data_IF_254695500030
#
_entry.id   IF_254695500030
#
_cell.length_a   1.000
_cell.length_b   1.000
_cell.length_c   1.000
_cell.angle_alpha   90.00
_cell.angle_beta   90.00
_cell.angle_gamma   90.00
#
_symmetry.space_group_name_H-M   'P 1'
#
loop_
_entity.id
_entity.type
_entity.pdbx_description
1 polymer ?
#
# COMPACT_ATOMS: atom_id res chain seq x y z
N UNK A 1 12.13 7.40 -6.71
CA UNK A 1 10.68 8.05 -7.26
C UNK A 1 10.50 8.38 -8.69
N UNK A 2 10.71 9.33 -9.05
CA UNK A 2 10.48 10.18 -9.92
C UNK A 2 11.83 9.27 -11.58
N UNK A 3 12.09 8.38 -11.48
CA UNK A 3 12.73 7.87 -12.54
C UNK A 3 12.02 6.33 -13.21
N UNK A 4 11.16 6.29 -12.08
CA UNK A 4 10.42 4.96 -12.00
C UNK A 4 9.24 5.41 -12.41
N UNK A 5 8.55 6.81 -11.79
CA UNK A 5 7.60 7.24 -13.24
C UNK A 5 7.88 7.66 -14.46
N UNK A 6 9.08 7.83 -14.57
CA UNK A 6 9.28 7.84 -16.09
C UNK A 6 9.96 6.71 -16.75
N UNK A 7 10.01 5.77 -16.05
CA UNK A 7 10.10 4.71 -16.73
C UNK A 7 8.71 3.87 -17.17
N UNK A 8 7.97 4.33 -16.85
CA UNK A 8 6.68 2.86 -16.51
C UNK A 8 5.54 4.36 -17.63
N UNK A 9 6.15 5.78 -17.39
CA UNK A 9 5.56 6.20 -18.44
C UNK A 9 6.11 6.29 -19.87
N UNK A 10 7.39 5.75 -19.96
CA UNK A 10 8.21 5.99 -21.31
C UNK A 10 7.91 4.36 -22.10
N UNK A 11 7.56 3.47 -21.02
CA UNK A 11 7.02 1.97 -21.76
C UNK A 11 5.60 2.45 -22.34
N UNK A 12 4.70 3.29 -21.95
CA UNK A 12 3.46 3.40 -22.31
C UNK A 12 3.65 3.76 -23.64
N UNK A 13 4.62 4.92 -24.13
CA UNK A 13 4.60 5.55 -25.19
C UNK A 13 5.16 4.50 -26.49
N UNK A 14 5.80 3.87 -26.12
CA UNK A 14 6.43 2.66 -26.94
C UNK A 14 5.87 1.40 -27.02
N UNK A 15 4.98 0.89 -26.49
CA UNK A 15 4.02 -0.08 -26.68
C UNK A 15 2.17 0.36 -27.36
N UNK A 16 2.04 1.42 -27.59
CA UNK A 16 0.80 2.02 -28.33
C UNK A 16 1.08 2.16 -29.53
N UNK A 17 0.52 1.38 -30.45
CA UNK A 17 0.90 1.36 -32.21
C UNK A 17 0.18 2.70 -31.91
N UNK A 18 0.40 3.88 -33.06
CA UNK A 18 0.02 4.78 -33.17
C UNK A 18 -1.55 5.15 -34.01
N UNK A 19 -2.44 3.82 -34.22
CA UNK A 19 -3.37 3.59 -34.24
C UNK A 19 -4.47 2.89 -33.91
N UNK A 20 -3.42 2.37 -32.56
CA UNK A 20 -4.57 1.71 -31.22
C UNK A 20 -6.08 2.82 -31.06
N UNK A 21 -7.09 1.85 -31.14
CA UNK A 21 -8.19 2.64 -30.68
C UNK A 21 -8.46 1.98 -29.34
N UNK A 22 -8.40 3.33 -28.31
CA UNK A 22 -8.13 3.31 -26.62
C UNK A 22 -9.06 3.43 -26.24
N UNK A 23 -9.57 3.00 -25.75
CA UNK A 23 -10.75 3.02 -24.67
C UNK A 23 -10.37 3.27 -23.36
N UNK A 24 -10.72 4.71 -22.78
CA UNK A 24 -10.71 4.84 -21.41
C UNK A 24 -11.77 4.61 -20.48
N UNK A 25 -11.49 4.34 -19.26
CA UNK A 25 -12.37 4.13 -18.23
C UNK A 25 -12.43 4.63 -16.87
N UNK A 26 -13.19 4.93 -16.34
CA UNK A 26 -13.12 5.73 -14.77
C UNK A 26 -14.08 4.96 -13.66
N UNK A 27 -13.50 4.27 -12.91
CA UNK A 27 -14.80 4.00 -11.66
C UNK A 27 -14.00 3.50 -10.05
N UNK A 28 -15.03 3.08 -9.46
CA UNK A 28 -14.82 3.05 -7.87
C UNK A 28 -14.56 1.47 -7.65
N UNK A 29 -13.61 1.42 -6.55
CA UNK A 29 -13.60 -0.24 -6.19
C UNK A 29 -13.64 0.02 -4.67
N UNK A 30 -14.27 -1.32 -4.11
CA UNK A 30 -14.26 -1.50 -2.29
C UNK A 30 -13.30 -2.32 -2.39
N UNK A 31 -13.00 -2.36 -1.84
CA UNK A 31 -11.57 -3.52 -0.93
C UNK A 31 -11.98 -4.07 0.01
N UNK A 32 -11.67 -5.32 0.46
CA UNK A 32 -11.09 -6.07 1.70
C UNK A 32 -9.09 -6.25 1.70
N UNK A 33 -8.94 -6.07 2.82
CA UNK A 33 -7.96 -6.23 3.03
C UNK A 33 -7.47 -6.46 4.31
N UNK A 34 -6.33 -7.53 4.40
CA UNK A 34 -5.70 -8.17 5.61
C UNK A 34 -3.65 -7.98 5.11
N UNK A 35 -3.56 -6.87 6.25
CA UNK A 35 -2.14 -6.24 6.10
C UNK A 35 -1.49 -7.30 7.26
N UNK A 36 -0.59 -8.05 7.36
CA UNK A 36 0.21 -9.01 7.77
C UNK A 36 1.83 -8.11 8.06
N UNK A 37 2.32 -7.58 9.36
CA UNK A 37 3.25 -7.22 9.43
C UNK A 37 4.14 -7.99 10.59
N UNK A 38 5.14 -7.62 10.20
CA UNK A 38 6.06 -8.51 10.86
C UNK A 38 7.25 -7.32 11.36
N UNK A 39 7.03 -7.01 12.86
CA UNK A 39 8.16 -5.80 13.64
C UNK A 39 9.11 -6.35 14.23
N UNK A 40 10.16 -5.64 14.05
CA UNK A 40 11.68 -6.22 15.20
C UNK A 40 12.25 -5.34 15.08
N UNK A 41 12.51 -5.22 16.41
CA UNK A 41 13.31 -4.00 17.22
C UNK A 41 15.37 -4.65 17.77
N UNK A 42 16.14 -4.43 16.98
CA UNK A 42 17.20 -4.18 17.85
C UNK A 42 17.52 -2.76 18.53
N UNK A 43 17.21 -3.22 20.13
CA UNK A 43 17.17 -2.35 21.14
C UNK A 43 18.79 -1.42 21.16
N UNK A 44 20.07 -1.92 20.54
CA UNK A 44 21.17 -1.18 21.07
C UNK A 44 21.99 -1.00 19.49
N UNK A 45 21.01 -1.49 18.37
CA UNK A 45 21.56 -1.40 17.22
C UNK A 45 22.89 -2.08 16.79
N UNK A 46 23.18 -3.34 17.35
CA UNK A 46 24.05 -4.24 17.36
C UNK A 46 24.40 -5.29 15.79
N UNK A 47 23.18 -4.68 15.26
CA UNK A 47 22.59 -6.32 14.19
C UNK A 47 22.10 -7.66 14.72
N UNK A 48 21.88 -7.76 16.05
CA UNK A 48 21.20 -8.48 16.53
C UNK A 48 19.64 -8.07 16.83
N UNK A 49 18.80 -9.02 16.73
CA UNK A 49 17.49 -8.85 16.57
C UNK A 49 16.65 -9.31 18.56
N UNK A 50 16.10 -8.66 18.88
CA UNK A 50 16.04 -8.85 20.42
C UNK A 50 14.73 -9.36 20.25
N UNK A 51 13.75 -8.41 19.71
CA UNK A 51 12.05 -8.79 19.94
C UNK A 51 11.89 -9.06 18.71
N UNK A 52 10.75 -9.98 18.21
CA UNK A 52 10.27 -9.76 16.84
C UNK A 52 8.26 -10.24 17.20
N UNK A 53 7.53 -9.37 16.64
CA UNK A 53 5.97 -9.27 16.77
C UNK A 53 5.54 -9.28 15.54
N UNK A 54 4.67 -10.27 15.23
CA UNK A 54 3.59 -10.76 13.99
C UNK A 54 1.98 -9.36 14.29
N UNK A 55 1.38 -8.72 13.63
CA UNK A 55 0.07 -8.66 13.24
C UNK A 55 -0.03 -8.64 12.37
N UNK A 56 -1.33 -8.91 12.79
CA UNK A 56 -2.75 -9.15 11.07
C UNK A 56 -3.97 -8.26 11.61
N UNK A 57 -4.00 -7.16 10.91
CA UNK A 57 -4.97 -6.54 10.40
C UNK A 57 -6.30 -6.49 9.08
N UNK A 58 -7.21 -6.71 9.42
CA UNK A 58 -8.42 -6.67 8.35
C UNK A 58 -9.02 -5.12 8.58
N UNK A 59 -8.89 -4.53 7.08
CA UNK A 59 -9.38 -2.98 6.59
C UNK A 59 -10.38 -3.35 5.53
N UNK A 60 -11.12 -2.38 5.29
CA UNK A 60 -11.86 -2.03 4.62
C UNK A 60 -12.02 -0.84 3.72
N UNK A 61 -11.53 -0.70 2.23
CA UNK A 61 -11.75 0.94 1.94
C UNK A 61 -12.09 0.60 0.38
N UNK A 62 -11.95 2.50 -0.04
CA UNK A 62 -13.18 2.49 -1.48
C UNK A 62 -11.51 3.20 -1.86
N UNK A 63 -11.43 2.64 -3.43
CA UNK A 63 -10.84 3.77 -4.22
C UNK A 63 -11.05 3.67 -5.41
N UNK A 64 -10.42 4.90 -6.11
CA UNK A 64 -11.28 5.48 -7.46
C UNK A 64 -10.25 5.41 -8.53
N UNK A 65 -10.37 4.80 -9.76
CA UNK A 65 -9.30 4.31 -10.86
C UNK A 65 -9.77 5.14 -11.71
N UNK A 66 -8.88 5.32 -12.82
CA UNK A 66 -8.51 5.84 -14.57
C UNK A 66 -7.62 4.65 -14.98
N UNK A 67 -8.06 4.21 -15.97
CA UNK A 67 -7.38 3.55 -16.84
C UNK A 67 -7.48 4.01 -18.51
N UNK A 68 -6.53 3.10 -19.18
CA UNK A 68 -7.03 3.21 -21.09
C UNK A 68 -6.38 1.73 -21.16
N UNK A 69 -7.02 1.01 -21.87
CA UNK A 69 -7.13 -0.28 -22.43
C UNK A 69 -7.13 0.07 -24.01
N UNK A 70 -6.14 -1.15 -24.22
CA UNK A 70 -6.15 -1.09 -25.91
C UNK A 70 -6.76 -2.60 -26.25
N UNK A 71 -8.04 -3.03 -26.25
CA UNK A 71 -8.37 -4.20 -26.86
C UNK A 71 -7.49 -5.02 -27.76
N UNK A 72 -6.74 -4.46 -28.53
CA UNK A 72 -5.93 -4.96 -29.83
C UNK A 72 -4.64 -5.43 -29.72
N UNK A 73 -4.48 -6.13 -28.64
CA UNK A 73 -3.22 -6.35 -28.53
C UNK A 73 -3.18 -8.22 -28.73
N UNK A 74 -2.96 -8.73 -30.48
CA UNK A 74 -3.48 -10.30 -30.38
C UNK A 74 -5.08 -10.80 -29.94
N UNK A 75 -4.87 -11.61 -29.07
CA UNK A 75 -6.23 -11.96 -28.79
C UNK A 75 -6.58 -11.35 -27.57
N UNK A 76 -5.67 -10.69 -26.86
CA UNK A 76 -6.42 -9.78 -25.78
C UNK A 76 -6.22 -8.18 -25.80
N UNK A 77 -6.19 -8.12 -24.16
CA UNK A 77 -6.37 -6.67 -23.89
C UNK A 77 -5.19 -6.36 -23.43
N UNK A 78 -4.71 -5.20 -23.01
CA UNK A 78 -3.54 -4.76 -22.39
C UNK A 78 -4.38 -3.07 -21.62
N UNK A 79 -4.81 -2.95 -20.01
CA UNK A 79 -4.95 -1.96 -19.49
C UNK A 79 -4.07 -1.48 -18.78
N UNK A 80 -3.64 -0.09 -19.00
CA UNK A 80 -3.11 0.57 -18.17
C UNK A 80 -3.64 1.07 -17.26
N UNK A 81 -3.50 1.61 -15.67
CA UNK A 81 -4.17 2.43 -14.95
C UNK A 81 -3.76 2.91 -13.80
N UNK A 82 -4.50 3.97 -13.13
CA UNK A 82 -3.58 4.49 -11.94
C UNK A 82 -4.90 4.04 -11.14
N UNK A 83 -4.81 3.73 -9.57
CA UNK A 83 -5.79 3.39 -8.67
C UNK A 83 -5.15 4.45 -7.52
N UNK A 84 -6.22 5.32 -7.21
CA UNK A 84 -5.94 6.07 -6.06
C UNK A 84 -7.26 6.04 -4.75
N UNK A 85 -6.41 5.61 -3.20
CA UNK A 85 -7.53 5.68 -1.92
C UNK A 85 -7.51 7.00 -1.79
N UNK A 86 -8.50 7.62 -1.73
CA UNK A 86 -8.83 9.53 -1.30
C UNK A 86 -8.82 9.10 0.32
N UNK A 87 -8.02 9.87 0.78
CA UNK A 87 -8.13 10.28 1.97
C UNK A 87 -7.25 9.86 2.71
N UNK A 88 -6.51 10.08 4.20
CA UNK A 88 -5.64 9.82 4.92
C UNK A 88 -6.99 8.67 5.75
N UNK A 89 -6.54 7.76 6.69
CA UNK A 89 -6.89 6.29 7.94
C UNK A 89 -5.29 6.25 8.34
N UNK A 90 -6.02 6.20 9.82
CA UNK A 90 -5.40 6.15 10.90
C UNK A 90 -5.31 4.43 10.26
N UNK A 91 -3.84 4.02 10.38
CA UNK A 91 -3.68 2.59 10.83
C UNK A 91 -3.66 1.84 11.87
N UNK A 92 -2.65 2.37 12.76
CA UNK A 92 -2.78 2.07 14.37
C UNK A 92 -2.30 3.16 15.35
N UNK A 93 -3.32 2.95 16.22
CA UNK A 93 -3.20 3.68 17.40
C UNK A 93 -2.49 3.02 18.41
N UNK A 94 -1.22 3.30 18.99
CA UNK A 94 -0.63 2.24 20.33
C UNK A 94 -0.68 3.32 21.49
N UNK A 95 -1.29 3.16 22.65
CA UNK A 95 -0.75 3.59 23.95
C UNK A 95 0.02 2.67 25.09
N UNK A 96 0.93 2.75 25.29
CA UNK A 96 1.50 2.21 26.62
C UNK A 96 1.68 2.86 27.50
N UNK A 97 1.10 2.93 28.88
CA UNK A 97 1.30 3.53 30.05
C UNK A 97 2.73 3.27 30.91
N UNK A 98 3.54 3.83 30.96
CA UNK A 98 4.77 3.71 31.73
C UNK A 98 4.44 3.90 33.12
N UNK A 99 4.19 3.33 34.13
CA UNK A 99 4.84 3.48 35.26
C UNK A 99 6.44 3.61 36.00
N UNK A 100 6.30 4.96 36.87
CA UNK A 100 7.70 5.01 37.24
C UNK A 100 7.90 3.66 37.81
N UNK A 101 9.11 3.39 37.37
CA UNK A 101 9.75 1.98 38.44
C UNK A 101 10.62 2.73 39.45
N UNK A 102 11.20 2.14 40.37
CA UNK A 102 11.70 2.92 41.15
C UNK A 102 13.03 2.84 41.03
N UNK A 103 14.60 3.78 41.20
CA UNK A 103 15.52 3.83 40.67
C UNK A 103 16.56 2.99 40.43
N UNK A 104 16.94 2.61 38.92
CA UNK A 104 17.64 1.82 38.53
C UNK A 104 19.62 1.95 39.62
N UNK A 105 19.89 0.83 40.21
CA UNK A 105 20.80 0.58 41.01
C UNK A 105 21.52 1.29 40.02
N UNK A 106 22.48 3.10 39.86
CA UNK A 106 22.94 3.36 38.66
C UNK A 106 22.84 4.59 38.83
N UNK A 107 22.10 5.36 39.48
CA UNK A 107 21.87 6.52 39.47
C UNK A 107 20.97 7.63 38.38
N UNK A 108 20.61 6.94 37.89
CA UNK A 108 19.29 7.67 36.54
C UNK A 108 18.36 8.46 37.25
N UNK A 109 18.37 8.94 37.12
CA UNK A 109 16.58 10.00 37.16
C UNK A 109 15.75 9.04 37.12
N UNK A 110 14.98 9.01 38.13
CA UNK A 110 13.24 8.48 37.88
C UNK A 110 12.77 9.06 36.98
N UNK A 111 12.42 7.59 36.25
CA UNK A 111 11.39 7.81 34.85
C UNK A 111 10.22 8.42 35.39
N UNK A 112 9.68 9.10 34.25
CA UNK A 112 8.65 9.97 34.63
C UNK A 112 6.73 8.95 34.43
N UNK A 113 6.37 9.02 35.25
CA UNK A 113 5.15 8.30 34.83
C UNK A 113 3.76 9.02 33.82
N UNK A 114 3.35 8.54 32.81
CA UNK A 114 2.54 8.51 31.94
C UNK A 114 2.70 7.47 30.51
N UNK A 115 1.96 7.89 30.03
CA UNK A 115 1.38 7.43 28.49
C UNK A 115 2.67 7.36 27.51
N UNK A 116 3.32 6.65 27.11
CA UNK A 116 3.99 6.66 25.47
C UNK A 116 2.56 6.39 24.18
N UNK A 117 2.87 7.64 23.57
CA UNK A 117 1.59 6.71 22.61
C UNK A 117 2.45 6.98 21.32
N UNK A 118 1.73 6.22 19.97
CA UNK A 118 2.49 6.13 18.62
C UNK A 118 0.67 5.90 17.64
N UNK A 119 0.73 6.94 16.96
CA UNK A 119 0.05 6.73 15.80
C UNK A 119 0.70 6.71 14.26
N UNK A 120 0.21 5.55 13.33
CA UNK A 120 0.29 5.55 12.52
C UNK A 120 -0.75 5.92 11.14
N UNK A 121 -0.16 7.27 10.27
CA UNK A 121 -1.21 7.40 9.42
C UNK A 121 -0.60 7.01 8.10
N UNK A 122 -1.84 6.71 7.42
CA UNK A 122 -1.11 6.75 5.68
C UNK A 122 -2.29 7.82 4.86
N UNK A 123 -1.06 8.29 3.72
CA UNK A 123 -1.64 9.57 3.30
C UNK A 123 -1.75 9.20 1.41
N UNK A 124 -1.93 9.05 1.07
CA UNK A 124 -1.64 9.70 -0.51
C UNK A 124 -1.58 7.93 -1.36
N UNK A 125 -2.28 6.82 -1.26
CA UNK A 125 -2.13 5.60 -1.51
C UNK A 125 -2.01 5.73 -3.01
N UNK A 126 -0.93 5.56 -3.84
CA UNK A 126 -1.50 5.45 -5.21
C UNK A 126 -0.88 3.70 -5.96
N UNK A 127 -1.43 3.29 -6.55
CA UNK A 127 -0.84 2.00 -7.02
C UNK A 127 -1.15 2.81 -9.18
N UNK A 128 0.11 2.14 -9.56
CA UNK A 128 0.20 2.62 -11.07
C UNK A 128 0.17 0.61 -11.29
N UNK A 129 -0.44 0.71 -12.31
CA UNK A 129 -0.42 -0.84 -12.92
C UNK A 129 -0.88 -0.98 -14.65
N UNK A 130 -0.86 -2.31 -14.66
CA UNK A 130 -0.56 -2.96 -15.72
C UNK A 130 -1.55 -4.49 -15.73
N UNK A 131 -2.37 -4.48 -16.94
CA UNK A 131 -3.12 -5.22 -16.57
C UNK A 131 -3.41 -6.27 -18.12
N UNK A 132 -2.74 -6.97 -18.47
CA UNK A 132 -2.73 -8.19 -19.73
C UNK A 132 -4.13 -9.11 -19.42
N UNK A 133 -4.77 -8.93 -20.32
CA UNK A 133 -6.03 -9.93 -19.99
C UNK A 133 -6.83 -10.78 -21.55
N UNK A 134 -7.15 -11.36 -21.34
CA UNK A 134 -7.58 -12.41 -22.50
C UNK A 134 -9.00 -12.30 -22.29
N UNK A 135 -10.33 -11.45 -23.11
CA UNK A 135 -11.59 -11.81 -23.57
C UNK A 135 -12.70 -12.87 -24.05
N UNK A 136 -13.22 -13.18 -23.96
CA UNK A 136 -14.59 -14.45 -24.24
C UNK A 136 -15.47 -13.29 -24.84
N UNK A 137 -16.15 -14.29 -26.02
CA UNK A 137 -16.62 -13.55 -26.90
C UNK A 137 -17.98 -13.18 -26.12
N UNK A 138 -18.42 -13.55 -24.73
CA UNK A 138 -19.31 -13.29 -24.14
C UNK A 138 -19.00 -12.28 -23.16
N UNK A 139 -17.88 -11.51 -23.41
CA UNK A 139 -17.47 -9.84 -22.75
C UNK A 139 -17.24 -10.40 -21.46
N UNK A 140 -16.33 -11.75 -21.15
CA UNK A 140 -15.78 -12.04 -19.97
C UNK A 140 -14.51 -12.16 -20.13
N UNK A 141 -13.36 -10.95 -19.24
CA UNK A 141 -12.21 -10.77 -19.63
C UNK A 141 -11.37 -11.68 -18.32
N UNK A 142 -10.29 -12.21 -18.45
CA UNK A 142 -9.72 -12.76 -17.58
C UNK A 142 -8.14 -11.83 -17.65
N UNK A 143 -8.38 -11.58 -16.28
CA UNK A 143 -6.80 -10.81 -16.67
C UNK A 143 -5.79 -11.30 -15.25
N UNK A 144 -4.46 -10.51 -15.51
CA UNK A 144 -3.56 -10.88 -14.56
C UNK A 144 -3.29 -8.86 -13.58
N UNK A 145 -3.33 -8.63 -12.94
CA UNK A 145 -2.43 -7.65 -12.69
C UNK A 145 -0.61 -7.32 -12.38
N UNK A 146 -0.22 -6.53 -12.73
CA UNK A 146 1.53 -6.17 -11.97
C UNK A 146 1.32 -4.66 -12.19
N UNK A 147 1.39 -4.43 -11.01
CA UNK A 147 1.49 -2.95 -10.38
C UNK A 147 2.68 -2.14 -9.25
N UNK A 148 2.74 -0.52 -9.18
CA UNK A 148 3.78 -0.36 -8.56
C UNK A 148 2.58 0.17 -7.18
N UNK A 149 3.19 0.25 -6.03
CA UNK A 149 2.00 1.00 -5.39
C UNK A 149 3.14 1.75 -4.24
N UNK A 150 2.74 2.82 -4.11
CA UNK A 150 3.50 4.12 -2.83
C UNK A 150 2.47 4.84 -1.95
N UNK A 151 2.79 4.99 -1.00
CA UNK A 151 2.32 5.70 -0.31
C UNK A 151 2.97 6.56 1.14
N UNK A 152 2.47 7.69 1.08
CA UNK A 152 2.65 8.18 2.26
C UNK A 152 2.25 8.06 3.34
N UNK A 153 3.39 7.93 5.02
CA UNK A 153 3.37 7.25 5.72
C UNK A 153 3.40 8.51 6.83
N UNK A 154 2.79 8.72 7.79
CA UNK A 154 3.14 9.66 8.81
C UNK A 154 3.14 8.90 10.06
N UNK A 155 4.40 8.62 11.20
CA UNK A 155 4.41 8.29 12.07
C UNK A 155 4.66 9.39 12.99
N UNK A 156 3.72 9.39 14.18
CA UNK A 156 3.75 10.21 15.52
C UNK A 156 3.90 9.45 16.66
N UNK A 157 4.85 9.94 17.42
CA UNK A 157 5.13 9.33 18.41
C UNK A 157 5.76 10.06 19.70
N UNK A 158 5.09 10.23 20.58
CA UNK A 158 4.75 10.86 22.01
C UNK A 158 5.19 9.78 22.90
N UNK A 159 6.38 10.92 23.60
CA UNK A 159 7.33 9.89 24.63
C UNK A 159 7.36 10.72 25.86
N UNK A 160 6.83 10.46 27.05
CA UNK A 160 7.13 11.04 28.30
C UNK A 160 8.55 11.63 28.65
N UNK A 161 9.30 10.78 28.14
CA UNK A 161 10.71 11.24 28.40
C UNK A 161 11.35 11.71 27.32
N UNK A 162 10.93 11.83 26.08
CA UNK A 162 11.90 12.60 25.17
C UNK A 162 10.68 13.51 24.27
N UNK A 163 11.40 14.38 23.22
CA UNK A 163 10.75 15.12 22.39
C UNK A 163 9.96 14.72 21.67
N UNK A 164 8.70 14.87 21.33
CA UNK A 164 7.84 14.01 20.11
C UNK A 164 8.42 14.65 18.91
N UNK A 165 8.22 13.03 18.15
CA UNK A 165 8.68 13.14 16.69
C UNK A 165 7.60 13.02 15.98
N UNK A 166 7.45 13.80 14.86
CA UNK A 166 6.03 13.56 13.46
C UNK A 166 7.93 12.94 12.62
N UNK A 167 7.78 11.54 11.97
CA UNK A 167 8.31 11.08 10.74
C UNK A 167 7.26 10.87 9.30
N UNK A 168 8.17 11.31 8.17
CA UNK A 168 7.41 11.20 7.27
C UNK A 168 8.32 10.25 6.89
N UNK A 169 7.63 8.97 6.18
CA UNK A 169 8.04 7.89 5.58
C UNK A 169 7.63 7.90 4.53
N UNK A 170 7.89 7.09 3.14
CA UNK A 170 7.37 6.74 2.29
C UNK A 170 7.47 4.77 2.52
N UNK A 171 5.94 4.49 1.90
CA UNK A 171 5.41 3.31 1.53
C UNK A 171 5.68 2.90 0.49
N UNK A 172 6.81 2.06 -0.26
CA UNK A 172 6.79 1.26 -2.04
C UNK A 172 6.27 -0.06 -1.99
N UNK A 173 6.01 -0.88 -3.02
CA UNK A 173 5.73 -1.94 -3.03
C UNK A 173 5.25 -2.56 -4.12
N UNK A 174 5.14 -3.72 -4.67
CA UNK A 174 5.30 -4.14 -5.94
C UNK A 174 3.80 -5.25 -5.64
N UNK A 175 2.79 -4.98 -6.12
CA UNK A 175 1.08 -5.41 -6.33
C UNK A 175 1.53 -6.38 -7.43
N UNK A 176 0.92 -7.37 -7.35
CA UNK A 176 0.73 -8.92 -7.95
C UNK A 176 -1.37 -9.50 -7.78
N UNK A 177 -1.75 -9.67 -8.76
CA UNK A 177 -2.73 -10.00 -8.77
C UNK A 177 -3.55 -10.52 -10.05
N UNK A 178 -4.89 -11.34 -10.06
CA UNK A 178 -5.19 -12.26 -10.97
C UNK A 178 -7.30 -11.66 -10.61
N UNK A 179 -7.91 -11.63 -11.39
CA UNK A 179 -9.21 -11.42 -11.35
C UNK A 179 -10.12 -11.56 -13.24
N UNK A 180 -11.35 -10.94 -12.73
CA UNK A 180 -12.24 -11.41 -13.90
C UNK A 180 -12.98 -9.63 -13.88
N UNK A 181 -13.07 -9.50 -15.20
CA UNK A 181 -14.49 -8.42 -15.75
C UNK A 181 -15.24 -8.50 -16.53
N UNK A 182 -16.25 -8.45 -16.35
CA UNK A 182 -17.65 -8.17 -17.21
C UNK A 182 -18.04 -7.07 -17.67
N UNK A 183 -17.84 -7.12 -19.11
CA UNK A 183 -18.47 -5.61 -19.37
C UNK A 183 -19.78 -6.16 -20.05
N UNK A 184 -20.88 -4.85 -19.82
CA UNK A 184 -21.70 -4.66 -20.59
C UNK A 184 -21.89 -4.17 -21.43
N UNK A 185 -23.41 -3.67 -22.64
CA UNK A 185 -23.25 -3.45 -23.69
C UNK A 185 -23.36 -2.18 -23.87
N UNK A 186 -23.50 -1.13 -22.38
CA UNK A 186 -23.61 0.45 -22.22
C UNK A 186 -22.02 0.64 -21.68
N UNK A 187 -21.18 0.03 -21.98
CA UNK A 187 -19.69 0.44 -21.71
C UNK A 187 -19.54 0.50 -20.21
N UNK A 188 -20.61 -0.15 -19.20
CA UNK A 188 -20.88 -0.45 -17.47
C UNK A 188 -19.72 -1.96 -17.80
N UNK A 189 -19.14 -1.58 -16.70
CA UNK A 189 -18.30 -3.24 -16.39
C UNK A 189 -17.97 -3.21 -14.79
N UNK A 190 -18.06 -4.77 -14.70
CA UNK A 190 -18.06 -5.41 -12.87
C UNK A 190 -17.00 -5.64 -13.12
N UNK A 191 -15.67 -5.57 -12.18
CA UNK A 191 -14.47 -6.39 -12.05
C UNK A 191 -14.66 -6.76 -10.81
N UNK A 192 -14.13 -8.46 -10.55
CA UNK A 192 -13.29 -8.82 -9.17
C UNK A 192 -11.75 -9.23 -8.69
N UNK A 193 -10.99 -8.68 -8.27
CA UNK A 193 -9.20 -9.00 -8.46
C UNK A 193 -8.91 -9.28 -6.66
N UNK A 194 -8.18 -10.46 -7.08
CA UNK A 194 -7.65 -10.89 -5.36
C UNK A 194 -6.54 -10.30 -5.99
N UNK A 195 -5.75 -9.95 -5.11
CA UNK A 195 -4.32 -9.50 -5.36
C UNK A 195 -3.16 -9.46 -4.01
N UNK A 196 -2.01 -9.95 -4.25
CA UNK A 196 -0.87 -9.35 -3.37
C UNK A 196 0.07 -8.08 -3.49
N UNK A 197 -0.03 -7.65 -2.09
CA UNK A 197 1.34 -6.75 -2.37
C UNK A 197 1.87 -6.67 -1.43
N UNK A 198 3.63 -7.16 -1.72
CA UNK A 198 4.56 -7.13 -0.80
C UNK A 198 5.51 -5.51 -0.83
N UNK A 199 5.41 -5.14 0.45
CA UNK A 199 6.25 -3.64 0.48
C UNK A 199 7.60 -3.58 1.14
N UNK A 200 8.01 -2.82 0.51
CA UNK A 200 9.49 -2.72 0.74
C UNK A 200 9.85 -2.48 2.12
N UNK A 201 10.53 -2.71 2.92
CA UNK A 201 10.88 -3.12 4.16
C UNK A 201 11.38 -1.48 5.03
N UNK A 202 10.62 -1.13 5.47
CA UNK A 202 10.73 0.57 6.60
C UNK A 202 11.63 -0.04 7.93
N UNK A 203 12.57 1.12 8.03
CA UNK A 203 13.37 1.24 9.10
C UNK A 203 13.65 2.46 9.86
N UNK A 204 12.94 2.61 11.31
CA UNK A 204 13.40 3.80 11.92
C UNK A 204 14.45 3.25 13.35
N UNK A 205 15.26 4.17 13.52
CA UNK A 205 16.42 4.38 14.81
C UNK A 205 15.82 5.51 15.30
N UNK A 206 15.06 4.86 16.60
CA UNK A 206 15.04 6.11 17.74
C UNK A 206 16.32 6.71 18.34
N UNK A 207 15.79 7.64 19.43
CA UNK A 207 16.46 8.64 19.91
C UNK A 207 17.70 7.70 20.54
N UNK A 208 17.10 6.60 21.45
CA UNK A 208 18.20 5.43 22.15
C UNK A 208 18.95 4.25 21.21
N UNK A 209 18.86 4.63 20.21
CA UNK A 209 19.94 3.91 19.15
C UNK A 209 18.89 2.63 19.32
N UNK A 210 17.29 2.48 19.82
CA UNK A 210 16.75 1.34 19.04
C UNK A 210 16.89 1.06 17.91
N UNK A 211 16.81 0.50 16.49
CA UNK A 211 16.18 0.09 15.20
C UNK A 211 15.13 -0.65 15.51
N UNK A 212 14.15 -0.02 14.91
CA UNK A 212 12.70 -0.85 14.50
C UNK A 212 12.61 -0.96 13.10
N UNK A 213 12.31 -2.45 12.46
CA UNK A 213 12.07 -2.49 10.99
C UNK A 213 10.69 -2.82 11.16
N UNK A 214 10.36 -2.74 10.00
CA UNK A 214 8.42 -3.47 9.58
C UNK A 214 9.19 -3.94 7.87
N UNK A 215 8.42 -5.05 8.35
CA UNK A 215 8.11 -5.69 6.82
C UNK A 215 6.46 -5.89 6.81
N UNK A 216 5.92 -5.76 5.46
CA UNK A 216 4.84 -5.64 5.29
C UNK A 216 3.88 -6.16 3.83
N UNK A 217 3.20 -6.84 4.45
CA UNK A 217 2.26 -7.37 3.29
C UNK A 217 0.86 -7.14 3.01
N UNK A 218 0.67 -7.23 2.39
CA UNK A 218 -1.15 -6.54 2.02
C UNK A 218 -1.87 -7.87 1.01
N UNK A 219 -3.02 -8.61 1.51
CA UNK A 219 -3.83 -9.29 0.51
C UNK A 219 -5.05 -9.06 0.11
N UNK A 220 -5.86 -8.59 -0.85
CA UNK A 220 -6.35 -7.94 -1.27
C UNK A 220 -7.67 -8.63 -1.60
N UNK A 221 -8.74 -8.46 -1.23
CA UNK A 221 -10.29 -8.96 -2.55
C UNK A 221 -10.97 -7.39 -2.76
N UNK A 222 -11.03 -7.07 -4.06
CA UNK A 222 -11.66 -6.01 -4.67
C UNK A 222 -12.90 -6.26 -5.43
N UNK A 223 -13.85 -5.39 -5.54
CA UNK A 223 -14.93 -5.40 -6.32
C UNK A 223 -15.39 -4.23 -6.81
N UNK A 224 -14.82 -4.03 -8.19
CA UNK A 224 -15.09 -2.57 -8.72
C UNK A 224 -16.24 -2.69 -9.87
N UNK A 225 -16.39 -1.42 -9.66
CA UNK A 225 -17.84 -0.67 -11.25
C UNK A 225 -17.14 -0.23 -11.79
N UNK A 226 -17.46 0.23 -12.89
CA UNK A 226 -16.88 1.22 -13.63
C UNK A 226 -17.59 1.02 -15.25
N UNK A 227 -17.09 2.32 -15.79
CA UNK A 227 -17.69 2.55 -17.28
C UNK A 227 -16.31 3.46 -18.17
N UNK A 228 -16.83 2.79 -19.47
CA UNK A 228 -15.60 3.08 -20.90
C UNK A 228 -16.24 3.92 -21.43
N UNK A 229 -15.74 4.32 -22.34
CA UNK A 229 -16.23 5.76 -23.35
C UNK A 229 -14.75 5.83 -24.16
#
# INVERSE_FOLDING_TARGET
MKKILLGLASVLIYIMPANAELTKSVGITAVSSTIDSKVTDDIDSNGTIDTTKNISNDVAYGSIFLEVTNENVGPGSLTFGIDLIPGSAEFESRSVSQQASGAKAGGASPQSTGTNSGTVDVDRHITVYVQPGITTSNGLTLFGTVGYVTADVEADVKSISSTNKTEELSLDGVKLGVGVKKSFGDGMFVRLEYAETDYDEISVTTSNSTKVTADMDNTTLALSVGKSF
#
